data_IF_666048003389
#
_entry.id   IF_666048003389
#
_cell.length_a   1.000
_cell.length_b   1.000
_cell.length_c   1.000
_cell.angle_alpha   90.00
_cell.angle_beta   90.00
_cell.angle_gamma   90.00
#
_symmetry.space_group_name_H-M   'P 1'
#
loop_
_entity.id
_entity.type
_entity.pdbx_description
1 polymer ?
#
# COMPACT_ATOMS: atom_id res chain seq x y z
N UNK A 1 -2.97 -6.75 32.75
CA UNK A 1 -3.66 -7.12 31.51
C UNK A 1 -3.07 -8.21 30.75
N UNK A 2 -3.70 -9.39 30.24
CA UNK A 2 -2.98 -10.75 29.64
C UNK A 2 -2.89 -10.41 28.12
N UNK A 3 -1.70 -9.82 27.57
CA UNK A 3 -0.92 -9.16 26.80
C UNK A 3 -0.59 -10.47 26.32
N UNK A 4 -1.33 -10.94 25.16
CA UNK A 4 -0.64 -12.15 24.13
C UNK A 4 0.02 -11.46 23.21
N UNK A 5 1.40 -12.28 22.65
CA UNK A 5 2.22 -11.99 21.61
C UNK A 5 2.39 -13.50 21.12
N UNK A 6 1.91 -13.44 19.54
CA UNK A 6 2.46 -14.47 18.51
C UNK A 6 3.52 -14.13 17.11
N UNK A 7 4.04 -14.71 16.67
CA UNK A 7 5.37 -14.54 16.14
C UNK A 7 5.47 -15.32 15.34
N UNK A 8 5.06 -15.62 14.07
CA UNK A 8 5.15 -16.42 12.34
C UNK A 8 5.98 -16.08 11.50
N UNK A 9 6.84 -17.02 10.96
CA UNK A 9 7.87 -16.84 9.70
C UNK A 9 7.38 -18.35 8.63
N UNK A 10 6.71 -17.64 7.45
CA UNK A 10 6.46 -18.60 6.63
C UNK A 10 7.54 -18.60 5.35
N UNK A 11 8.18 -19.51 5.34
CA UNK A 11 9.07 -19.56 3.98
C UNK A 11 8.85 -20.52 2.89
N UNK A 12 8.81 -19.90 1.78
CA UNK A 12 8.35 -20.78 0.52
C UNK A 12 9.14 -20.57 -0.88
N UNK A 13 9.89 -21.80 -1.82
CA UNK A 13 10.59 -21.34 -2.73
C UNK A 13 9.64 -21.03 -3.62
N UNK A 14 9.88 -19.92 -4.44
CA UNK A 14 9.04 -19.85 -5.19
C UNK A 14 9.48 -20.03 -6.68
N UNK A 15 8.43 -20.77 -7.83
CA UNK A 15 9.20 -21.20 -9.02
C UNK A 15 10.08 -20.66 -10.12
N UNK A 16 10.48 -19.14 -9.61
CA UNK A 16 11.45 -18.38 -10.30
C UNK A 16 12.71 -18.81 -9.49
N UNK A 17 12.74 -19.22 -8.42
CA UNK A 17 14.21 -19.58 -7.93
C UNK A 17 14.41 -18.68 -6.54
N UNK A 18 13.37 -17.66 -7.04
CA UNK A 18 13.33 -17.03 -5.68
C UNK A 18 12.81 -16.84 -4.14
N UNK A 19 13.13 -16.96 -2.98
CA UNK A 19 12.52 -17.20 -1.61
C UNK A 19 11.19 -16.19 -1.05
N UNK A 20 10.18 -16.96 -1.03
CA UNK A 20 9.31 -15.81 -0.50
C UNK A 20 9.62 -16.05 1.50
N UNK A 21 9.62 -15.05 1.67
CA UNK A 21 9.84 -15.29 3.47
C UNK A 21 8.51 -13.61 3.97
N UNK A 22 7.56 -14.79 4.73
CA UNK A 22 6.46 -13.82 5.04
C UNK A 22 6.37 -14.10 6.71
N UNK A 23 6.54 -12.32 7.55
CA UNK A 23 6.87 -12.40 8.95
C UNK A 23 5.67 -11.73 9.61
N UNK A 24 4.80 -12.47 10.23
CA UNK A 24 3.81 -11.74 10.99
C UNK A 24 3.73 -12.54 12.76
N UNK A 25 3.42 -10.57 12.53
CA UNK A 25 3.48 -10.35 14.30
C UNK A 25 1.95 -10.11 14.84
N UNK A 26 1.62 -10.41 15.71
CA UNK A 26 0.13 -10.70 16.00
C UNK A 26 0.29 -10.25 17.56
N UNK A 27 0.11 -8.70 18.20
CA UNK A 27 -0.03 -8.81 19.99
C UNK A 27 -1.77 -8.64 19.85
N UNK A 28 -2.57 -9.49 21.05
CA UNK A 28 -3.48 -9.66 21.51
C UNK A 28 -2.91 -8.54 22.43
N UNK A 29 -4.24 -7.54 22.81
CA UNK A 29 -4.49 -6.20 23.81
C UNK A 29 -5.81 -6.54 24.53
N UNK A 30 -6.08 -7.12 25.36
CA UNK A 30 -7.12 -7.11 26.13
C UNK A 30 -7.74 -5.95 26.92
N UNK A 31 -7.94 -4.87 26.18
CA UNK A 31 -8.55 -3.81 27.19
C UNK A 31 -9.98 -3.28 26.88
N UNK A 32 -10.40 -2.56 27.84
CA UNK A 32 -12.23 -2.25 27.31
C UNK A 32 -11.99 -0.83 26.79
N UNK A 33 -11.73 -0.15 25.70
CA UNK A 33 -11.52 0.73 25.04
C UNK A 33 -12.53 1.89 25.96
N UNK A 34 -13.56 1.47 26.22
CA UNK A 34 -15.03 1.93 26.93
C UNK A 34 -14.23 2.65 28.14
N UNK A 35 -13.87 2.09 28.92
CA UNK A 35 -13.64 2.68 29.83
C UNK A 35 -12.32 3.83 29.59
N UNK A 36 -12.66 5.23 30.48
CA UNK A 36 -11.89 6.32 30.10
C UNK A 36 -10.73 5.97 31.66
N UNK A 37 -9.97 5.13 31.20
CA UNK A 37 -9.07 4.72 32.39
C UNK A 37 -7.45 4.94 32.19
N UNK A 38 -6.21 5.36 32.71
CA UNK A 38 -4.93 5.03 31.85
C UNK A 38 -4.68 3.40 32.41
N UNK A 39 -4.78 3.03 31.06
CA UNK A 39 -4.68 1.69 31.01
C UNK A 39 -2.83 1.37 30.38
N UNK A 40 -2.59 0.44 31.35
CA UNK A 40 -0.86 0.16 31.14
C UNK A 40 -0.64 -0.16 29.63
N UNK A 41 0.31 -0.11 28.58
CA UNK A 41 0.43 -0.47 27.85
C UNK A 41 1.83 -1.47 27.96
N UNK A 42 1.48 -2.60 27.55
CA UNK A 42 2.58 -3.62 27.70
C UNK A 42 3.14 -3.73 26.45
N UNK A 43 2.83 -4.69 25.29
CA UNK A 43 3.14 -5.11 24.73
C UNK A 43 2.50 -4.65 23.06
N UNK A 44 1.37 -4.03 23.40
CA UNK A 44 0.66 -2.68 22.13
C UNK A 44 1.36 -1.72 22.64
N UNK A 45 1.93 -0.59 21.13
CA UNK A 45 2.62 0.89 21.04
C UNK A 45 1.80 1.37 21.81
N UNK A 46 1.92 2.45 22.91
CA UNK A 46 1.04 3.43 23.56
C UNK A 46 0.41 4.64 22.44
N UNK A 47 1.12 4.79 21.29
CA UNK A 47 0.96 5.53 20.42
C UNK A 47 -0.26 5.71 19.42
N UNK A 48 -0.28 4.17 18.80
CA UNK A 48 -1.42 3.52 18.27
C UNK A 48 -2.59 3.47 19.20
N UNK A 49 -2.71 3.08 20.49
CA UNK A 49 -3.58 2.79 21.45
C UNK A 49 -3.95 3.85 21.66
N UNK A 50 -3.42 5.61 21.66
CA UNK A 50 -4.32 6.59 22.06
C UNK A 50 -4.47 6.90 20.86
N UNK A 51 -3.83 7.12 19.49
CA UNK A 51 -4.74 7.15 18.36
C UNK A 51 -6.62 6.46 18.26
N UNK A 52 -6.22 5.05 18.54
CA UNK A 52 -7.25 4.09 18.17
C UNK A 52 -8.91 4.94 19.14
N UNK A 53 -8.07 4.82 20.74
CA UNK A 53 -9.22 5.35 21.66
C UNK A 53 -9.65 7.01 21.20
N UNK A 54 -8.74 7.80 20.82
CA UNK A 54 -8.67 9.13 20.45
C UNK A 54 -9.95 9.50 19.40
N UNK A 55 -9.41 8.62 18.29
CA UNK A 55 -10.26 8.95 17.18
C UNK A 55 -11.88 7.92 17.17
N UNK A 56 -11.85 6.75 18.37
CA UNK A 56 -12.94 6.20 17.98
C UNK A 56 -12.65 5.42 16.88
N UNK A 57 -11.57 4.86 16.58
CA UNK A 57 -11.84 3.68 15.81
C UNK A 57 -12.37 2.17 15.88
N UNK A 58 -12.90 1.54 15.44
CA UNK A 58 -13.00 0.17 15.68
C UNK A 58 -11.95 -0.52 14.82
N UNK A 59 -11.57 -0.33 14.21
CA UNK A 59 -10.76 -1.52 12.90
C UNK A 59 -9.65 -0.61 11.94
N UNK A 60 -8.52 -0.35 12.08
CA UNK A 60 -7.64 0.26 10.89
C UNK A 60 -6.30 -0.61 10.67
N UNK A 61 -6.61 -0.69 9.11
CA UNK A 61 -5.48 -1.34 8.02
C UNK A 61 -4.90 -0.55 7.70
N UNK A 62 -3.21 -0.39 7.83
CA UNK A 62 -2.44 0.37 7.07
C UNK A 62 -1.32 -0.83 5.92
N UNK A 63 -1.40 -0.52 5.44
CA UNK A 63 0.05 -1.36 4.61
C UNK A 63 0.57 -0.63 4.08
N UNK A 64 1.70 -0.73 3.62
CA UNK A 64 3.03 0.26 2.90
C UNK A 64 3.57 -0.83 1.92
N UNK A 65 3.87 -0.71 0.74
CA UNK A 65 4.40 -1.97 0.03
C UNK A 65 5.08 -1.32 -0.95
N UNK A 66 6.52 -1.95 -1.54
CA UNK A 66 6.80 -1.60 -2.56
C UNK A 66 6.76 -2.54 -3.59
N UNK A 67 6.65 -1.98 -4.85
CA UNK A 67 6.82 -2.90 -5.99
C UNK A 67 5.25 -3.82 -5.87
N UNK A 68 4.71 -4.11 -6.89
CA UNK A 68 3.63 -4.84 -7.32
C UNK A 68 3.76 -6.68 -7.25
N UNK A 69 2.69 -7.28 -6.41
CA UNK A 69 2.68 -8.91 -6.57
C UNK A 69 1.92 -9.35 -7.79
N UNK A 70 3.00 -10.68 -8.33
CA UNK A 70 2.67 -10.87 -9.41
C UNK A 70 2.14 -12.35 -9.48
N UNK A 71 0.95 -12.41 -9.05
CA UNK A 71 -0.09 -13.40 -9.09
C UNK A 71 0.03 -14.60 -9.65
N UNK A 72 0.05 -14.66 -10.84
CA UNK A 72 0.37 -15.49 -11.74
C UNK A 72 1.68 -16.03 -12.01
N UNK A 73 2.52 -15.40 -11.01
CA UNK A 73 3.96 -16.01 -10.98
C UNK A 73 4.14 -16.20 -9.92
N UNK A 74 3.81 -15.67 -8.92
CA UNK A 74 4.46 -16.22 -7.31
C UNK A 74 2.89 -16.93 -6.93
N UNK A 75 2.03 -17.12 -7.46
CA UNK A 75 0.48 -17.58 -6.63
C UNK A 75 -0.21 -16.13 -5.21
N UNK A 76 -1.25 -16.30 -4.90
CA UNK A 76 -1.98 -15.76 -4.37
C UNK A 76 -0.99 -15.54 -2.56
N UNK A 77 -0.70 -13.91 -2.78
CA UNK A 77 -0.22 -13.87 -1.36
C UNK A 77 -0.76 -13.99 -0.01
N UNK A 78 -0.03 -14.22 1.13
CA UNK A 78 -1.13 -14.68 2.74
C UNK A 78 -1.55 -13.52 2.81
N UNK A 79 -0.88 -12.42 2.81
CA UNK A 79 -1.85 -10.50 2.97
C UNK A 79 -1.43 -10.24 1.68
N UNK A 80 -2.94 -9.95 0.81
CA UNK A 80 -2.94 -8.93 -0.20
C UNK A 80 -2.69 -7.60 0.26
N UNK A 81 -2.02 -6.90 -0.38
CA UNK A 81 -1.58 -5.48 -0.09
C UNK A 81 -1.29 -4.90 -1.45
N UNK A 82 -2.04 -3.39 -1.84
CA UNK A 82 -2.02 -2.40 -3.13
C UNK A 82 -0.46 -1.94 -3.03
N UNK A 83 0.14 -1.40 -4.31
CA UNK A 83 1.65 -1.09 -4.41
C UNK A 83 1.75 0.26 -3.46
N UNK A 84 2.19 0.66 -3.21
CA UNK A 84 1.90 2.23 -2.58
C UNK A 84 1.84 2.01 -1.00
N UNK A 85 0.88 2.84 -0.70
CA UNK A 85 0.45 3.09 0.67
C UNK A 85 -1.36 3.19 0.68
N UNK A 86 -2.14 2.36 1.63
CA UNK A 86 -3.38 1.95 1.69
C UNK A 86 -3.45 1.93 3.31
N UNK A 87 -4.59 2.53 3.63
CA UNK A 87 -5.44 2.84 4.37
C UNK A 87 -7.05 3.28 4.59
N UNK A 88 -7.54 1.75 5.11
CA UNK A 88 -8.64 2.24 5.42
C UNK A 88 -9.36 1.64 7.06
N UNK A 89 -10.39 2.24 7.47
CA UNK A 89 -10.88 2.40 8.85
C UNK A 89 -12.26 2.16 8.76
N UNK A 90 -12.38 1.58 10.16
CA UNK A 90 -13.94 1.29 10.35
C UNK A 90 -14.36 2.18 11.69
N UNK A 91 -14.55 3.25 12.09
CA UNK A 91 -15.01 4.20 12.96
C UNK A 91 -16.40 3.81 13.83
N UNK A 92 -16.19 3.78 14.94
CA UNK A 92 -17.16 3.37 15.60
C UNK A 92 -18.61 4.43 15.21
N UNK A 93 -19.71 3.95 15.78
CA UNK A 93 -20.93 4.52 15.47
C UNK A 93 -21.54 5.79 16.01
N UNK A 94 -20.68 5.75 17.27
CA UNK A 94 -20.55 7.14 18.04
C UNK A 94 -19.63 8.64 17.05
N UNK A 95 -18.98 8.34 16.09
CA UNK A 95 -18.75 9.26 15.29
C UNK A 95 -19.51 9.86 14.31
N UNK A 96 -19.98 11.19 14.63
CA UNK A 96 -20.94 11.83 14.03
C UNK A 96 -20.43 12.76 12.24
N UNK A 97 -19.25 12.96 12.72
CA UNK A 97 -18.08 13.49 11.36
C UNK A 97 -16.98 12.95 11.14
N UNK A 98 -17.28 12.32 10.30
CA UNK A 98 -16.77 11.51 9.76
C UNK A 98 -15.32 11.78 8.79
N UNK A 99 -15.41 12.80 7.71
CA UNK A 99 -14.79 13.29 6.91
C UNK A 99 -13.83 14.22 8.08
N UNK A 100 -14.11 15.11 8.64
CA UNK A 100 -13.23 15.54 10.04
C UNK A 100 -12.38 14.75 10.69
N UNK A 101 -12.83 13.94 11.46
CA UNK A 101 -11.95 12.46 12.15
C UNK A 101 -11.68 12.27 11.13
N UNK A 102 -11.45 12.00 9.60
CA UNK A 102 -10.74 10.74 9.42
C UNK A 102 -9.61 11.75 8.46
N UNK A 103 -9.67 12.77 8.51
CA UNK A 103 -8.89 14.18 8.45
C UNK A 103 -7.46 14.10 9.64
N UNK A 104 -7.82 14.48 10.52
CA UNK A 104 -7.09 14.19 11.77
C UNK A 104 -6.17 13.15 12.00
N UNK A 105 -7.13 11.92 11.81
CA UNK A 105 -6.16 10.49 12.05
C UNK A 105 -5.44 10.50 11.14
N UNK A 106 -5.51 10.51 9.61
CA UNK A 106 -4.68 10.47 8.44
C UNK A 106 -2.85 11.97 8.81
N UNK A 107 -3.08 12.89 9.34
CA UNK A 107 -2.58 13.61 9.70
C UNK A 107 -1.37 13.39 10.95
N UNK A 108 -2.36 12.75 12.17
CA UNK A 108 -1.63 12.17 13.09
C UNK A 108 -0.50 10.80 12.71
N UNK A 109 -1.14 9.97 11.92
CA UNK A 109 -0.65 8.78 11.07
C UNK A 109 0.54 9.10 9.97
N UNK A 110 0.08 10.34 9.65
CA UNK A 110 1.58 10.97 8.78
C UNK A 110 2.47 10.70 9.87
N UNK A 111 2.75 11.47 10.81
CA UNK A 111 3.37 11.60 12.10
C UNK A 111 4.27 10.63 12.48
N UNK A 112 3.41 9.88 13.00
CA UNK A 112 3.72 8.65 13.24
C UNK A 112 4.56 7.42 12.40
N UNK A 113 4.34 7.24 11.57
CA UNK A 113 5.09 6.59 10.43
C UNK A 113 5.57 7.32 9.37
N UNK A 114 6.01 8.49 9.53
CA UNK A 114 6.88 9.27 8.81
C UNK A 114 6.61 9.46 7.60
N UNK A 115 5.33 9.00 6.89
CA UNK A 115 5.11 8.44 5.06
C UNK A 115 3.60 9.96 5.40
N UNK A 116 3.42 10.06 4.06
CA UNK A 116 2.63 11.41 3.46
C UNK A 116 1.35 10.41 3.24
N UNK A 117 0.49 10.05 4.20
CA UNK A 117 -0.79 9.63 4.49
C UNK A 117 -1.37 10.51 4.49
N UNK A 118 -1.21 11.85 5.00
CA UNK A 118 -1.61 13.46 4.65
C UNK A 118 -2.02 13.47 3.36
N UNK A 119 -1.50 12.72 2.60
CA UNK A 119 -1.97 13.09 1.12
C UNK A 119 -3.38 12.25 0.64
N UNK A 120 -3.38 11.69 1.68
CA UNK A 120 -5.05 10.45 1.60
C UNK A 120 -5.86 11.62 2.33
N UNK A 121 -6.48 12.27 0.83
CA UNK A 121 -7.37 13.42 1.67
C UNK A 121 -8.89 12.63 0.79
N UNK A 122 -9.65 14.02 0.75
CA UNK A 122 -11.00 13.92 0.15
C UNK A 122 -11.10 13.40 -1.41
N UNK A 123 -9.84 13.97 -1.89
CA UNK A 123 -9.96 14.07 -3.52
C UNK A 123 -9.41 12.25 -4.02
N UNK A 124 -9.52 11.66 -3.28
CA UNK A 124 -8.31 10.33 -3.09
C UNK A 124 -9.02 9.36 -2.14
N UNK A 125 -10.06 9.26 -1.54
CA UNK A 125 -10.56 8.90 -0.18
C UNK A 125 -11.93 8.50 -1.15
N UNK A 126 -12.32 6.97 -0.67
CA UNK A 126 -14.08 6.98 -1.17
C UNK A 126 -14.39 5.97 0.27
N UNK A 127 -15.39 6.01 0.06
CA UNK A 127 -16.37 4.70 1.44
C UNK A 127 -17.32 3.68 0.81
N UNK A 128 -16.54 2.76 0.23
CA UNK A 128 -17.16 1.66 -0.29
C UNK A 128 -18.10 1.04 0.51
N UNK A 129 -19.68 0.67 -0.08
CA UNK A 129 -20.43 -0.20 -0.03
C UNK A 129 -21.03 -1.52 0.57
N UNK A 130 -19.71 -2.17 -0.01
CA UNK A 130 -19.91 -3.78 0.29
C UNK A 130 -18.37 -4.05 -0.29
N UNK A 131 -17.86 -3.55 -0.81
CA UNK A 131 -16.74 -4.18 -0.99
C UNK A 131 -15.30 -4.41 -0.14
N UNK A 132 -15.74 -3.71 1.17
CA UNK A 132 -14.62 -4.06 2.73
C UNK A 132 -15.57 -4.09 3.71
N UNK A 133 -15.00 -5.10 4.37
CA UNK A 133 -16.24 -5.43 5.99
C UNK A 133 -14.80 -5.70 6.53
N UNK A 134 -15.31 -5.52 8.10
CA UNK A 134 -14.50 -5.52 8.98
C UNK A 134 -14.19 -7.25 9.62
N UNK A 135 -12.71 -6.78 9.20
CA UNK A 135 -12.03 -8.29 9.41
C UNK A 135 -11.68 -8.52 11.02
N UNK A 136 -11.83 -7.21 11.79
CA UNK A 136 -11.67 -7.34 13.53
C UNK A 136 -13.15 -8.17 14.21
N UNK A 137 -12.68 -8.90 15.68
CA UNK A 137 -12.96 -9.21 16.37
C UNK A 137 -14.69 -8.23 16.28
N UNK A 138 -15.19 -8.24 15.94
CA UNK A 138 -16.51 -7.07 15.67
C UNK A 138 -17.95 -7.66 15.49
N UNK A 139 -18.56 -8.54 16.44
CA UNK A 139 -19.37 -8.87 17.03
C UNK A 139 -19.73 -10.32 17.66
N UNK A 140 -19.83 -10.18 19.01
CA UNK A 140 -19.65 -11.08 19.78
C UNK A 140 -19.91 -12.18 19.72
N UNK A 141 -18.66 -13.21 21.26
CA UNK A 141 -18.89 -14.26 21.57
C UNK A 141 -17.86 -14.06 22.79
N UNK A 142 -18.49 -15.09 24.22
CA UNK A 142 -18.07 -15.08 25.35
C UNK A 142 -16.93 -15.93 25.47
N UNK A 143 -16.30 -15.86 26.11
CA UNK A 143 -15.41 -16.85 26.83
C UNK A 143 -15.19 -17.35 28.07
N UNK A 144 -16.48 -17.22 28.60
CA UNK A 144 -17.16 -18.25 30.01
C UNK A 144 -17.40 -19.52 29.27
N UNK A 145 -17.68 -19.95 28.16
CA UNK A 145 -18.09 -21.14 27.82
C UNK A 145 -17.60 -21.91 27.72
N UNK A 146 -15.94 -22.34 27.04
CA UNK A 146 -15.44 -22.32 26.09
C UNK A 146 -13.74 -23.47 27.18
N UNK A 147 -13.47 -22.78 28.56
CA UNK A 147 -12.07 -23.47 28.89
C UNK A 147 -11.70 -23.25 30.61
N UNK A 148 -12.61 -23.88 31.20
CA UNK A 148 -12.06 -24.10 32.14
C UNK A 148 -10.35 -24.73 32.52
N UNK A 149 -9.94 -23.59 32.75
CA UNK A 149 -8.57 -23.52 33.88
C UNK A 149 -7.18 -23.90 32.62
N UNK A 150 -6.05 -23.53 33.15
CA UNK A 150 -4.64 -22.45 33.01
C UNK A 150 -3.48 -23.79 33.54
N UNK A 151 -2.89 -23.52 32.95
CA UNK A 151 -0.82 -23.85 33.44
C UNK A 151 0.00 -23.50 32.00
N UNK A 152 1.13 -23.75 32.61
CA UNK A 152 2.23 -22.73 33.01
C UNK A 152 3.53 -22.65 32.62
N UNK A 153 3.91 -22.04 31.45
CA UNK A 153 4.73 -21.68 30.66
C UNK A 153 5.70 -22.10 29.28
N UNK A 154 5.71 -21.28 28.43
CA UNK A 154 7.03 -21.15 27.51
C UNK A 154 7.24 -19.70 27.02
N UNK A 155 8.51 -19.09 27.02
CA UNK A 155 8.49 -17.76 26.57
C UNK A 155 8.21 -16.98 27.63
N UNK A 156 9.22 -16.17 28.01
CA UNK A 156 8.68 -14.38 29.03
C UNK A 156 7.79 -13.65 28.52
N UNK A 157 7.73 -13.63 27.08
CA UNK A 157 7.28 -12.26 26.65
C UNK A 157 6.26 -13.04 25.29
N UNK A 158 6.39 -14.48 24.66
CA UNK A 158 5.84 -14.14 23.61
C UNK A 158 4.88 -16.10 24.14
N UNK A 159 3.73 -16.39 23.82
CA UNK A 159 3.10 -17.78 23.92
C UNK A 159 3.29 -18.20 22.84
N UNK A 160 4.11 -18.03 21.86
CA UNK A 160 3.65 -19.21 20.57
C UNK A 160 4.82 -18.37 19.17
N UNK A 161 6.01 -19.16 19.27
CA UNK A 161 7.14 -18.83 18.31
C UNK A 161 7.69 -20.05 17.05
N UNK A 162 6.77 -20.27 16.14
CA UNK A 162 6.78 -20.98 15.11
C UNK A 162 7.17 -20.87 13.45
N UNK A 163 8.14 -21.30 13.25
CA UNK A 163 8.41 -21.37 11.62
C UNK A 163 7.83 -22.70 10.82
N UNK A 164 7.09 -21.88 9.29
CA UNK A 164 6.42 -22.66 8.84
C UNK A 164 7.26 -23.12 7.35
N UNK A 165 7.37 -24.33 7.07
CA UNK A 165 8.76 -24.54 5.71
C UNK A 165 7.17 -25.14 4.70
N UNK A 166 7.13 -24.36 3.71
CA UNK A 166 6.52 -25.47 2.49
C UNK A 166 6.64 -26.12 2.04
N UNK A 167 6.77 -27.42 1.88
CA UNK A 167 6.89 -28.58 0.87
C UNK A 167 5.73 -29.53 0.34
N UNK A 168 4.89 -28.56 -0.14
CA UNK A 168 3.60 -28.92 -1.02
C UNK A 168 3.61 -29.71 -2.32
N UNK A 169 4.77 -29.14 -2.53
CA UNK A 169 5.32 -29.73 -3.97
C UNK A 169 6.32 -30.71 -4.34
N UNK A 170 6.73 -31.31 -3.30
CA UNK A 170 7.67 -32.48 -3.43
C UNK A 170 7.09 -33.79 -2.50
N UNK A 171 6.65 -34.43 -3.53
CA UNK A 171 5.71 -36.00 -2.68
C UNK A 171 6.64 -36.95 -2.16
N UNK A 172 7.99 -36.35 -2.11
CA UNK A 172 9.17 -37.86 -1.76
C UNK A 172 10.44 -37.05 -1.60
N UNK A 173 10.89 -35.99 -1.37
CA UNK A 173 12.19 -35.53 -1.01
C UNK A 173 13.10 -35.11 -1.66
N UNK A 174 12.66 -35.56 -3.13
CA UNK A 174 13.27 -35.55 -4.52
C UNK A 174 13.64 -33.91 -4.72
N UNK A 175 13.06 -33.41 -4.37
CA UNK A 175 13.28 -32.00 -5.19
C UNK A 175 13.26 -30.82 -4.26
N UNK A 176 13.08 -30.94 -2.48
CA UNK A 176 13.48 -30.04 -1.77
C UNK A 176 13.65 -31.02 -0.41
N UNK A 177 15.00 -30.34 -0.12
CA UNK A 177 15.66 -30.94 1.24
C UNK A 177 16.11 -29.86 2.39
N UNK A 178 15.44 -29.71 3.09
CA UNK A 178 15.37 -29.11 4.52
C UNK A 178 16.20 -29.39 5.79
N UNK A 179 17.47 -28.97 5.86
CA UNK A 179 17.86 -29.37 6.64
C UNK A 179 18.34 -28.69 8.20
N UNK A 180 18.31 -28.79 9.72
CA UNK A 180 17.23 -30.22 10.16
C UNK A 180 15.72 -30.65 9.71
N UNK A 181 16.07 -31.51 9.80
CA UNK A 181 15.15 -32.83 9.46
C UNK A 181 14.01 -32.36 10.67
N UNK A 182 13.00 -32.24 10.61
CA UNK A 182 12.00 -32.17 11.84
C UNK A 182 10.45 -33.26 11.24
N UNK A 183 10.36 -33.58 13.04
CA UNK A 183 9.35 -34.40 13.09
C UNK A 183 8.01 -33.84 13.58
N UNK A 184 7.56 -32.55 12.87
CA UNK A 184 6.59 -31.75 12.77
C UNK A 184 6.17 -31.49 11.43
N UNK A 185 5.39 -32.84 10.75
CA UNK A 185 4.52 -32.18 9.79
C UNK A 185 2.96 -31.96 10.27
N UNK A 186 2.71 -30.52 9.61
CA UNK A 186 1.34 -30.06 9.37
C UNK A 186 0.62 -29.90 8.25
N UNK A 187 0.01 -30.50 7.69
CA UNK A 187 -0.88 -30.38 6.67
C UNK A 187 -2.25 -29.65 6.75
N UNK A 188 -2.34 -28.77 6.22
CA UNK A 188 -3.38 -27.48 6.07
C UNK A 188 -4.33 -27.37 4.84
N UNK A 189 -5.07 -27.11 4.48
CA UNK A 189 -5.67 -26.21 2.98
C UNK A 189 -5.25 -24.97 3.44
N UNK A 190 -4.40 -24.50 2.85
CA UNK A 190 -3.85 -22.51 2.24
C UNK A 190 -4.64 -22.08 1.20
N UNK A 191 -5.64 -21.52 1.26
CA UNK A 191 -6.05 -20.27 0.24
C UNK A 191 -7.03 -21.53 -1.01
N UNK A 192 -7.33 -22.81 -0.41
CA UNK A 192 -7.90 -24.11 -1.25
C UNK A 192 -7.05 -24.89 -1.76
N UNK A 193 -5.53 -25.03 -1.92
CA UNK A 193 -4.89 -25.88 -2.02
C UNK A 193 -4.29 -26.67 -0.67
N UNK A 194 -4.36 -28.56 -0.77
CA UNK A 194 -3.43 -29.27 0.31
C UNK A 194 -2.02 -28.89 0.42
N UNK A 195 -2.00 -28.00 1.49
CA UNK A 195 -0.19 -27.91 1.69
C UNK A 195 -0.08 -28.60 2.74
N UNK A 196 1.35 -28.94 2.63
CA UNK A 196 2.15 -29.32 4.17
C UNK A 196 3.46 -28.83 4.17
N UNK A 197 3.51 -28.82 5.57
CA UNK A 197 4.33 -27.61 6.11
C UNK A 197 5.03 -28.62 7.10
N UNK A 198 6.52 -28.33 7.25
CA UNK A 198 7.75 -28.89 8.31
C UNK A 198 7.49 -27.75 9.07
N UNK A 199 7.33 -27.96 10.37
CA UNK A 199 7.36 -26.50 11.68
C UNK A 199 8.19 -27.00 12.80
N UNK A 200 9.00 -25.81 12.44
CA UNK A 200 9.95 -25.65 13.99
C UNK A 200 9.39 -24.73 14.67
N UNK A 201 9.42 -24.99 16.53
CA UNK A 201 8.39 -24.52 17.33
C UNK A 201 9.92 -23.69 18.33
N UNK A 202 10.21 -22.48 18.09
CA UNK A 202 11.50 -22.53 18.62
C UNK A 202 11.26 -21.93 20.05
N UNK A 203 10.16 -22.22 20.67
CA UNK A 203 9.74 -22.58 22.01
C UNK A 203 10.44 -24.01 22.59
N UNK A 204 11.18 -24.66 21.83
CA UNK A 204 11.57 -26.14 22.26
C UNK A 204 13.14 -25.77 22.52
N UNK A 205 14.31 -25.96 23.35
CA UNK A 205 15.66 -26.29 23.52
C UNK A 205 16.06 -27.20 22.60
N UNK A 206 15.58 -28.14 21.98
CA UNK A 206 16.06 -28.67 21.26
C UNK A 206 16.13 -28.55 19.51
N UNK A 207 15.72 -27.09 19.38
CA UNK A 207 15.34 -27.02 17.66
C UNK A 207 16.70 -26.05 17.56
N UNK A 208 17.38 -25.94 18.56
CA UNK A 208 18.67 -24.79 18.17
C UNK A 208 19.95 -25.54 18.38
N UNK A 209 19.89 -26.58 18.62
CA UNK A 209 21.27 -28.25 18.57
C UNK A 209 22.09 -27.22 19.80
N UNK A 210 23.23 -28.19 19.41
CA UNK A 210 24.42 -27.57 20.15
C UNK A 210 25.11 -26.05 20.32
N UNK A 211 24.54 -25.52 19.08
CA UNK A 211 25.66 -24.13 18.80
C UNK A 211 24.58 -22.87 19.36
N UNK A 212 23.36 -22.93 19.95
CA UNK A 212 22.10 -21.94 20.19
C UNK A 212 21.84 -21.47 18.70
N UNK A 213 22.06 -21.70 17.75
CA UNK A 213 21.85 -21.02 16.45
C UNK A 213 20.79 -22.30 15.54
N UNK A 214 20.04 -21.98 14.97
CA UNK A 214 19.27 -22.45 14.39
C UNK A 214 19.66 -21.82 12.41
N UNK A 215 20.26 -22.99 11.60
CA UNK A 215 20.50 -22.53 9.75
C UNK A 215 19.76 -23.44 9.53
N UNK A 216 18.46 -23.09 8.88
CA UNK A 216 17.89 -23.85 8.00
C UNK A 216 18.17 -23.66 6.60
N UNK A 217 18.73 -24.75 6.53
CA UNK A 217 18.99 -24.71 4.72
C UNK A 217 17.84 -25.77 4.06
N UNK A 218 17.67 -24.48 2.90
CA UNK A 218 16.55 -25.21 2.02
C UNK A 218 17.00 -25.41 0.91
N UNK A 219 17.47 -26.13 -0.04
CA UNK A 219 17.73 -26.76 -1.19
C UNK A 219 16.84 -27.41 -2.26
N UNK A 220 16.57 -26.76 -3.01
CA UNK A 220 15.25 -26.67 -4.61
C UNK A 220 15.86 -27.41 -5.67
N UNK A 221 15.72 -28.11 -6.40
CA UNK A 221 16.08 -28.32 -7.25
C UNK A 221 14.62 -27.77 -8.65
N UNK A 222 15.22 -26.85 -9.06
CA UNK A 222 14.52 -26.39 -10.03
C UNK A 222 13.59 -27.17 -11.17
N UNK A 223 12.86 -27.32 -11.72
CA UNK A 223 12.23 -28.75 -12.92
C UNK A 223 11.22 -27.31 -13.42
N UNK A 224 11.07 -27.23 -14.75
CA UNK A 224 9.97 -26.52 -15.31
C UNK A 224 8.86 -27.55 -15.57
N UNK A 225 8.40 -27.51 -14.26
CA UNK A 225 6.80 -27.82 -13.90
C UNK A 225 6.04 -26.42 -14.63
N UNK A 226 4.92 -27.55 -14.86
CA UNK A 226 3.43 -26.12 -15.10
C UNK A 226 3.41 -25.57 -13.86
N UNK A 227 3.29 -24.30 -13.95
CA UNK A 227 2.68 -23.71 -12.91
C UNK A 227 1.30 -23.62 -12.65
N UNK A 228 1.01 -23.71 -11.59
CA UNK A 228 -0.40 -23.76 -11.32
C UNK A 228 -1.23 -22.45 -11.42
N UNK A 229 -2.27 -22.26 -12.47
CA UNK A 229 -2.47 -21.54 -12.38
C UNK A 229 -3.54 -20.79 -11.12
N UNK A 230 -3.21 -19.56 -10.73
CA UNK A 230 -4.51 -19.06 -9.91
C UNK A 230 -5.54 -19.51 -10.11
N UNK A 231 -6.74 -19.63 -9.26
CA UNK A 231 -7.85 -20.25 -9.37
C UNK A 231 -8.83 -18.85 -9.86
N UNK A 232 -8.18 -17.40 -9.34
CA UNK A 232 -8.58 -15.94 -9.80
C UNK A 232 -7.18 -15.50 -9.81
N UNK A 233 -6.79 -14.54 -10.82
CA UNK A 233 -6.19 -13.63 -11.23
C UNK A 233 -7.08 -12.44 -11.70
N UNK A 234 -6.32 -11.07 -11.81
CA UNK A 234 -6.96 -10.43 -12.40
C UNK A 234 -5.92 -9.01 -12.73
N UNK A 235 -5.90 -8.70 -14.35
CA UNK A 235 -5.13 -7.30 -14.52
C UNK A 235 -5.63 -6.42 -15.33
N UNK A 236 -4.77 -5.29 -15.49
CA UNK A 236 -5.46 -4.23 -15.76
C UNK A 236 -4.36 -3.19 -16.08
N UNK A 237 -5.06 -2.62 -16.95
CA UNK A 237 -4.28 -1.53 -18.62
C UNK A 237 -4.82 -0.50 -19.41
N UNK A 238 -4.12 0.45 -19.13
CA UNK A 238 -4.79 1.60 -20.18
C UNK A 238 -4.66 1.07 -21.87
N UNK A 239 -5.62 1.76 -22.37
CA UNK A 239 -5.54 1.36 -23.81
C UNK A 239 -5.94 3.02 -24.51
N UNK A 240 -6.31 3.19 -25.56
CA UNK A 240 -6.15 4.48 -26.47
C UNK A 240 -5.00 5.17 -26.55
N UNK A 241 -5.39 6.17 -27.84
CA UNK A 241 -3.98 6.62 -28.21
C UNK A 241 -4.52 8.32 -27.85
N UNK A 242 -3.48 8.85 -28.04
CA UNK A 242 -3.36 10.42 -28.11
C UNK A 242 -3.44 11.23 -26.65
N UNK A 243 -4.16 12.41 -26.24
CA UNK A 243 -3.80 13.10 -24.83
C UNK A 243 -4.94 13.48 -24.27
N UNK A 244 -6.41 13.16 -25.10
CA UNK A 244 -7.57 13.22 -24.66
C UNK A 244 -8.60 12.29 -24.26
N UNK A 245 -8.82 11.09 -24.70
CA UNK A 245 -9.48 10.26 -24.74
C UNK A 245 -8.75 8.99 -24.29
N UNK A 246 -9.02 7.99 -23.84
CA UNK A 246 -8.30 6.49 -23.34
C UNK A 246 -9.74 5.63 -22.78
N UNK A 247 -8.86 4.45 -22.51
CA UNK A 247 -10.11 3.15 -21.91
C UNK A 247 -8.97 2.60 -21.10
N UNK A 248 -10.10 2.41 -20.11
CA UNK A 248 -9.41 1.52 -18.79
C UNK A 248 -9.88 0.03 -19.15
N UNK A 249 -8.75 -1.44 -19.25
CA UNK A 249 -9.31 -2.52 -19.64
C UNK A 249 -9.33 -2.75 -17.72
N UNK A 250 -10.30 -3.61 -17.57
CA UNK A 250 -10.10 -4.72 -16.23
C UNK A 250 -9.80 -5.87 -16.93
N UNK A 251 -9.33 -7.05 -16.99
CA UNK A 251 -9.17 -8.39 -16.89
C UNK A 251 -9.34 -9.19 -15.57
N UNK A 252 -10.82 -9.85 -15.57
CA UNK A 252 -10.42 -10.94 -14.50
C UNK A 252 -10.87 -12.16 -15.02
N UNK A 253 -9.51 -13.11 -14.58
CA UNK A 253 -9.80 -14.76 -15.21
C UNK A 253 -9.93 -15.36 -13.80
N UNK A 254 -10.71 -16.27 -14.25
CA UNK A 254 -11.60 -17.61 -13.47
C UNK A 254 -10.81 -18.74 -14.08
N UNK A 255 -9.87 -19.22 -13.42
CA UNK A 255 -9.69 -20.66 -13.97
C UNK A 255 -10.32 -21.79 -13.10
N UNK A 256 -11.43 -21.54 -12.57
CA UNK A 256 -11.61 -22.84 -11.93
C UNK A 256 -12.08 -23.61 -13.30
N UNK A 257 -12.20 -25.12 -12.76
CA UNK A 257 -12.80 -25.90 -14.07
C UNK A 257 -14.28 -26.13 -14.25
N UNK A 258 -15.01 -25.95 -13.40
CA UNK A 258 -16.16 -26.24 -13.25
C UNK A 258 -17.42 -25.45 -12.40
N UNK A 259 -16.97 -24.48 -11.86
CA UNK A 259 -17.75 -23.35 -11.04
C UNK A 259 -17.65 -21.87 -11.49
N UNK A 260 -19.05 -21.56 -11.83
CA UNK A 260 -19.01 -20.07 -11.44
C UNK A 260 -18.89 -19.36 -10.54
N UNK A 261 -18.41 -18.15 -10.35
CA UNK A 261 -18.58 -17.70 -8.69
C UNK A 261 -18.80 -16.20 -9.15
N UNK A 262 -19.12 -15.24 -8.18
CA UNK A 262 -19.77 -14.00 -8.10
C UNK A 262 -18.39 -13.49 -7.67
N UNK A 263 -17.92 -12.33 -8.02
CA UNK A 263 -17.16 -11.17 -7.75
C UNK A 263 -17.52 -9.95 -7.38
N UNK A 264 -16.77 -9.02 -6.27
CA UNK A 264 -17.20 -7.77 -6.22
C UNK A 264 -15.81 -7.15 -6.69
N UNK A 265 -16.06 -6.32 -7.79
CA UNK A 265 -15.13 -4.94 -8.39
C UNK A 265 -15.58 -3.76 -7.85
N UNK A 266 -14.22 -3.55 -6.95
CA UNK A 266 -14.42 -1.79 -6.98
C UNK A 266 -13.41 -0.99 -7.60
N UNK A 267 -13.64 -0.07 -8.17
CA UNK A 267 -12.96 1.06 -8.56
C UNK A 267 -13.31 1.75 -8.33
N UNK A 268 -11.75 2.66 -7.35
CA UNK A 268 -11.56 4.35 -7.49
C UNK A 268 -10.70 4.70 -8.46
N UNK A 269 -11.26 6.05 -9.41
CA UNK A 269 -10.61 6.18 -10.58
C UNK A 269 -10.74 7.79 -10.12
N UNK A 270 -9.32 8.73 -9.68
CA UNK A 270 -9.30 10.13 -9.60
C UNK A 270 -10.07 11.05 -10.58
N UNK A 271 -10.30 12.36 -9.94
CA UNK A 271 -11.37 13.01 -10.84
C UNK A 271 -10.53 13.43 -11.93
N UNK A 272 -9.10 13.52 -12.14
CA UNK A 272 -8.73 13.64 -13.36
C UNK A 272 -8.98 13.35 -14.39
N UNK A 273 -9.23 12.14 -14.34
CA UNK A 273 -9.70 10.82 -15.54
C UNK A 273 -11.52 10.86 -15.56
N UNK A 274 -12.10 11.37 -16.40
CA UNK A 274 -13.67 11.73 -16.52
C UNK A 274 -14.14 9.99 -16.68
N UNK A 275 -14.88 9.58 -16.14
CA UNK A 275 -15.42 8.31 -16.45
C UNK A 275 -16.40 8.26 -17.40
N UNK A 276 -16.95 7.79 -18.70
CA UNK A 276 -17.78 7.77 -19.25
C UNK A 276 -19.01 6.60 -18.75
N UNK A 277 -19.75 6.52 -17.95
CA UNK A 277 -19.98 5.30 -17.68
C UNK A 277 -21.23 4.53 -18.71
N UNK A 278 -21.62 5.45 -19.39
CA UNK A 278 -22.32 5.01 -20.63
C UNK A 278 -22.05 4.33 -21.25
N UNK A 279 -20.65 4.29 -21.92
CA UNK A 279 -19.46 2.91 -22.60
C UNK A 279 -18.77 1.83 -21.75
N UNK A 280 -19.28 1.67 -20.36
CA UNK A 280 -19.12 0.45 -19.71
C UNK A 280 -19.50 -0.55 -20.27
N UNK A 281 -18.90 -1.52 -20.58
CA UNK A 281 -19.60 -2.53 -21.08
C UNK A 281 -18.40 -3.81 -20.01
N UNK A 282 -19.03 -5.61 -20.01
CA UNK A 282 -18.74 -6.09 -19.17
C UNK A 282 -18.94 -7.52 -20.20
N UNK A 283 -17.99 -7.69 -20.47
CA UNK A 283 -18.03 -9.27 -21.62
C UNK A 283 -17.13 -10.36 -20.99
N UNK A 284 -17.91 -11.44 -20.62
CA UNK A 284 -17.37 -12.94 -20.67
C UNK A 284 -17.64 -13.78 -21.64
N UNK A 285 -16.35 -14.49 -22.40
CA UNK A 285 -16.33 -15.63 -23.62
C UNK A 285 -16.96 -14.62 -24.69
N UNK A 286 -16.34 -13.31 -24.40
CA UNK A 286 -17.26 -12.37 -26.38
C UNK A 286 -19.15 -12.38 -25.92
N UNK A 287 -19.61 -12.52 -24.93
CA UNK A 287 -20.92 -12.19 -24.97
C UNK A 287 -20.83 -11.39 -22.96
N UNK A 288 -22.25 -10.65 -23.63
CA UNK A 288 -22.52 -9.23 -22.69
C UNK A 288 -22.85 -10.11 -21.51
N UNK A 289 -21.96 -9.76 -20.11
CA UNK A 289 -22.13 -10.35 -18.86
C UNK A 289 -22.46 -9.33 -18.15
N UNK A 290 -24.08 -8.86 -17.54
CA UNK A 290 -24.46 -7.95 -17.40
C UNK A 290 -24.10 -7.86 -15.62
N UNK A 291 -23.94 -7.34 -14.84
CA UNK A 291 -23.31 -7.35 -13.45
C UNK A 291 -24.91 -7.25 -12.59
N UNK A 292 -24.67 -7.95 -11.73
CA UNK A 292 -26.01 -8.05 -10.31
C UNK A 292 -26.80 -7.06 -9.48
N UNK A 293 -25.19 -6.23 -9.49
CA UNK A 293 -25.18 -4.94 -8.67
C UNK A 293 -24.18 -4.33 -9.23
N UNK A 294 -24.67 -2.75 -9.37
CA UNK A 294 -23.64 -1.44 -10.13
C UNK A 294 -24.39 -0.27 -9.23
N UNK A 295 -22.78 -0.20 -8.47
CA UNK A 295 -22.92 1.19 -7.62
C UNK A 295 -22.11 2.05 -8.17
N UNK A 296 -22.82 3.29 -8.58
CA UNK A 296 -21.50 4.84 -9.00
C UNK A 296 -21.62 5.84 -8.23
N UNK A 297 -20.76 6.14 -8.31
CA UNK A 297 -20.69 7.74 -7.30
C UNK A 297 -19.81 8.52 -8.81
N UNK A 298 -20.27 9.70 -8.94
CA UNK A 298 -19.20 10.71 -9.74
C UNK A 298 -18.15 11.44 -9.31
N UNK A 299 -17.00 11.47 -9.87
CA UNK A 299 -16.00 12.16 -9.40
C UNK A 299 -16.70 13.45 -8.90
N UNK A 300 -15.60 14.85 -8.78
CA UNK A 300 -15.76 15.86 -8.72
C UNK A 300 -14.67 16.38 -8.59
N UNK A 301 -14.46 17.69 -9.75
CA UNK A 301 -13.00 17.96 -10.07
C UNK A 301 -12.64 18.58 -8.55
N UNK A 302 -11.34 18.03 -8.00
CA UNK A 302 -10.80 18.42 -7.08
C UNK A 302 -11.22 17.76 -5.62
N UNK A 303 -12.54 17.33 -5.47
CA UNK A 303 -13.26 17.17 -4.36
C UNK A 303 -13.45 15.65 -4.04
N UNK A 304 -13.63 14.85 -4.83
CA UNK A 304 -13.51 13.46 -4.75
C UNK A 304 -13.45 12.66 -5.98
N UNK A 305 -12.90 11.82 -5.73
CA UNK A 305 -12.84 10.53 -7.43
C UNK A 305 -14.37 9.68 -7.45
N UNK A 306 -14.46 9.32 -8.83
CA UNK A 306 -15.08 8.39 -8.91
C UNK A 306 -15.09 6.97 -8.34
N UNK A 307 -16.19 6.85 -7.75
CA UNK A 307 -16.50 5.20 -6.78
C UNK A 307 -17.11 4.42 -7.70
N UNK A 308 -16.49 3.43 -8.20
CA UNK A 308 -17.53 1.94 -8.91
C UNK A 308 -17.26 0.82 -8.61
N UNK A 309 -18.80 0.16 -7.81
CA UNK A 309 -18.67 -1.18 -7.16
C UNK A 309 -19.73 -1.96 -8.21
N UNK A 310 -19.17 -3.42 -8.82
CA UNK A 310 -19.97 -4.01 -9.63
C UNK A 310 -19.76 -4.99 -9.29
N UNK A 311 -20.99 -6.33 -9.15
CA UNK A 311 -21.08 -7.87 -8.63
C UNK A 311 -21.20 -8.30 -10.12
N UNK A 312 -19.98 -8.63 -10.58
CA UNK A 312 -20.09 -10.00 -11.54
C UNK A 312 -20.06 -11.62 -11.53
N UNK A 313 -20.52 -11.85 -12.17
CA UNK A 313 -20.61 -13.37 -12.17
C UNK A 313 -19.73 -13.58 -13.08
N UNK A 314 -18.68 -14.57 -12.90
CA UNK A 314 -17.11 -15.25 -13.13
C UNK A 314 -17.38 -16.62 -13.81
N UNK A 315 -17.91 -16.79 -15.35
CA UNK A 315 -18.09 -18.28 -16.00
C UNK A 315 -16.98 -19.14 -15.79
N UNK A 316 -16.67 -20.44 -15.71
CA UNK A 316 -15.67 -21.42 -15.17
C UNK A 316 -14.84 -21.62 -16.99
N UNK A 317 -13.44 -21.16 -16.56
CA UNK A 317 -12.33 -21.31 -17.46
C UNK A 317 -13.05 -19.86 -18.13
N UNK A 318 -13.12 -18.87 -18.00
CA UNK A 318 -13.15 -18.00 -18.36
C UNK A 318 -12.23 -16.45 -18.07
N UNK A 319 -12.20 -15.55 -19.22
CA UNK A 319 -11.85 -14.02 -18.65
C UNK A 319 -13.01 -13.39 -18.48
N UNK A 320 -13.37 -12.50 -18.13
CA UNK A 320 -14.47 -11.18 -18.19
C UNK A 320 -13.73 -9.88 -18.14
N UNK A 321 -13.72 -9.19 -19.19
CA UNK A 321 -13.61 -7.77 -19.23
C UNK A 321 -14.35 -6.89 -19.30
N UNK A 322 -13.76 -6.22 -17.82
CA UNK A 322 -14.55 -4.46 -17.95
C UNK A 322 -13.92 -3.31 -18.33
N UNK A 323 -15.07 -3.11 -19.07
CA UNK A 323 -13.93 -1.46 -20.17
C UNK A 323 -15.18 -0.38 -19.87
N UNK A 324 -13.91 0.87 -19.87
CA UNK A 324 -14.84 1.61 -19.45
C UNK A 324 -14.15 2.98 -20.09
N UNK A 325 -14.62 3.88 -20.89
CA UNK A 325 -13.91 4.99 -21.84
C UNK A 325 -13.94 6.31 -20.82
N UNK A 326 -12.66 6.82 -20.74
CA UNK A 326 -12.44 7.71 -19.84
C UNK A 326 -11.64 9.53 -20.64
N UNK A 327 -12.14 10.48 -20.13
CA UNK A 327 -11.64 11.38 -20.86
C UNK A 327 -10.30 12.13 -19.87
N UNK A 328 -9.06 12.65 -19.74
CA UNK A 328 -8.05 13.21 -19.49
C UNK A 328 -8.73 14.72 -18.92
N UNK A 329 -8.69 15.37 -18.07
CA UNK A 329 -8.96 16.45 -17.44
C UNK A 329 -7.43 17.40 -17.69
N UNK A 330 -7.87 18.71 -17.83
CA UNK A 330 -6.90 19.40 -18.15
C UNK A 330 -6.38 20.37 -16.50
N UNK A 331 -5.12 19.73 -16.04
CA UNK A 331 -4.76 20.31 -14.85
C UNK A 331 -4.20 21.45 -14.84
N UNK A 332 -3.99 22.34 -13.56
CA UNK A 332 -3.24 23.61 -13.16
C UNK A 332 -1.62 23.13 -13.36
N UNK A 333 -1.34 24.18 -13.44
CA UNK A 333 0.38 23.46 -13.17
C UNK A 333 0.78 23.66 -11.97
N UNK A 334 0.39 23.79 -11.43
CA UNK A 334 0.47 23.40 -9.90
C UNK A 334 0.47 22.37 -9.28
N UNK A 335 -0.42 21.54 -10.02
CA UNK A 335 -1.13 20.54 -9.84
C UNK A 335 -0.01 19.20 -10.25
N UNK A 336 0.57 19.17 -11.28
CA UNK A 336 1.83 18.42 -11.74
C UNK A 336 3.02 18.18 -10.61
N UNK A 337 3.03 16.66 -10.19
CA UNK A 337 4.43 16.06 -9.97
C UNK A 337 5.48 17.29 -10.57
N UNK A 338 6.64 17.10 -9.34
CA UNK A 338 8.05 17.35 -10.27
C UNK A 338 8.53 16.92 -11.07
N UNK A 339 7.97 15.92 -11.90
CA UNK A 339 8.48 15.01 -13.30
C UNK A 339 6.83 14.86 -13.98
N UNK A 340 6.46 15.99 -14.52
CA UNK A 340 5.12 15.67 -15.42
C UNK A 340 5.37 14.81 -16.78
N UNK A 341 6.41 14.17 -17.05
CA UNK A 341 6.85 13.25 -18.09
C UNK A 341 6.52 11.58 -18.00
N UNK A 342 6.65 11.98 -16.68
CA UNK A 342 6.60 10.27 -15.57
C UNK A 342 5.20 9.92 -16.05
N UNK A 343 4.06 10.74 -15.80
CA UNK A 343 2.28 10.53 -16.01
C UNK A 343 1.89 10.43 -14.27
N UNK A 344 0.60 9.96 -14.46
CA UNK A 344 0.23 9.90 -13.12
C UNK A 344 -0.24 8.58 -12.44
N UNK A 345 0.25 8.05 -11.60
CA UNK A 345 -0.17 6.69 -10.97
C UNK A 345 -1.98 6.84 -10.61
N UNK A 346 -2.87 6.09 -11.24
CA UNK A 346 -4.07 5.46 -10.37
C UNK A 346 -4.28 4.02 -9.90
N UNK A 347 -4.38 4.24 -8.50
CA UNK A 347 -4.39 2.94 -7.55
C UNK A 347 -5.35 2.32 -8.41
N UNK A 348 -4.84 0.62 -7.61
CA UNK A 348 -5.74 -0.47 -8.38
C UNK A 348 -6.79 -0.25 -7.74
N UNK A 349 -7.18 -1.17 -9.07
CA UNK A 349 -8.93 -2.52 -8.87
C UNK A 349 -8.77 -3.19 -7.35
N UNK A 350 -9.89 -3.66 -6.42
CA UNK A 350 -9.76 -4.09 -5.75
C UNK A 350 -11.00 -4.93 -6.36
N UNK A 351 -10.79 -6.55 -5.91
CA UNK A 351 -11.36 -7.49 -6.38
C UNK A 351 -11.90 -8.48 -4.92
N UNK A 352 -13.03 -8.30 -4.57
CA UNK A 352 -13.07 -9.40 -3.40
C UNK A 352 -13.97 -10.53 -4.26
N UNK A 353 -13.69 -11.84 -3.31
CA UNK A 353 -14.51 -12.57 -4.24
C UNK A 353 -14.60 -14.00 -2.69
N UNK A 354 -15.38 -15.00 -2.95
CA UNK A 354 -15.33 -16.10 -2.42
C UNK A 354 -15.20 -17.23 -3.37
N UNK A 355 -13.66 -17.48 -3.62
CA UNK A 355 -13.74 -18.29 -4.70
C UNK A 355 -13.85 -20.30 -4.09
N UNK A 356 -14.37 -20.97 -4.73
CA UNK A 356 -14.64 -21.94 -4.73
C UNK A 356 -13.36 -22.88 -4.53
N UNK A 357 -13.20 -23.83 -3.63
CA UNK A 357 -12.35 -24.92 -3.72
C UNK A 357 -12.68 -26.38 -4.12
N UNK A 358 -11.66 -27.03 -4.71
CA UNK A 358 -11.69 -28.54 -5.19
C UNK A 358 -11.71 -30.10 -4.03
N UNK A 359 -11.35 -29.01 -2.66
CA UNK A 359 -11.18 -30.29 -1.92
C UNK A 359 -12.17 -30.61 -0.97
N UNK A 360 -12.07 -32.06 -0.79
CA UNK A 360 -13.60 -32.70 0.02
C UNK A 360 -13.11 -33.17 0.70
N UNK A 361 -13.02 -32.77 2.14
CA UNK A 361 -13.18 -33.62 3.42
C UNK A 361 -13.95 -33.10 4.70
N UNK A 362 -13.96 -34.25 6.09
CA UNK A 362 -14.77 -34.02 6.49
C UNK A 362 -15.60 -33.44 7.64
N UNK A 363 -16.93 -34.01 8.34
CA UNK A 363 -17.76 -33.99 9.05
C UNK A 363 -17.51 -33.25 10.60
N UNK A 364 -16.47 -33.07 11.30
CA UNK A 364 -16.66 -32.26 12.53
C UNK A 364 -15.35 -31.13 12.54
N UNK A 365 -16.34 -29.99 12.81
CA UNK A 365 -15.66 -28.98 13.88
C UNK A 365 -15.97 -27.61 13.79
N UNK A 366 -16.68 -26.54 14.25
CA UNK A 366 -16.83 -25.14 14.53
C UNK A 366 -16.27 -24.21 14.49
N UNK A 367 -16.51 -23.18 13.74
CA UNK A 367 -16.02 -21.98 13.45
C UNK A 367 -14.83 -20.88 13.76
N UNK A 368 -14.81 -20.09 12.53
CA UNK A 368 -14.75 -18.42 12.49
C UNK A 368 -12.93 -18.17 12.36
N UNK A 369 -12.15 -17.61 11.47
CA UNK A 369 -11.12 -16.78 10.81
C UNK A 369 -9.69 -17.60 11.32
N UNK A 370 -9.09 -17.14 10.45
CA UNK A 370 -7.58 -18.26 10.55
C UNK A 370 -6.72 -17.33 11.20
N UNK A 371 -5.72 -18.05 12.80
CA UNK A 371 -4.58 -17.87 12.64
C UNK A 371 -4.17 -18.96 11.69
N UNK A 372 -2.51 -18.58 11.53
CA UNK A 372 -1.87 -19.69 10.81
C UNK A 372 -1.41 -21.60 11.97
N UNK A 373 -1.79 -20.41 13.35
CA UNK A 373 -1.42 -21.84 14.70
C UNK A 373 -2.88 -22.29 14.54
N UNK A 374 -3.97 -22.02 14.00
CA UNK A 374 -4.90 -22.79 13.77
C UNK A 374 -5.60 -22.85 12.46
N UNK A 375 -4.98 -24.15 11.79
CA UNK A 375 -5.67 -24.09 10.59
C UNK A 375 -6.99 -25.08 10.75
N UNK A 376 -8.05 -24.25 10.69
CA UNK A 376 -9.53 -24.98 10.59
C UNK A 376 -9.61 -25.88 9.18
N UNK A 377 -9.99 -27.17 8.82
CA UNK A 377 -10.92 -28.13 8.15
C UNK A 377 -12.35 -26.78 7.77
N UNK A 378 -12.45 -26.39 6.81
CA UNK A 378 -13.85 -25.65 6.29
C UNK A 378 -14.57 -26.96 5.52
N UNK A 379 -15.38 -26.83 6.02
CA UNK A 379 -16.60 -27.86 5.53
C UNK A 379 -17.80 -27.06 4.47
N UNK A 380 -17.74 -28.13 3.83
CA UNK A 380 -19.26 -28.19 2.72
C UNK A 380 -19.40 -27.12 1.81
N UNK A 381 -19.17 -26.85 0.56
CA UNK A 381 -18.97 -26.34 -0.33
C UNK A 381 -17.52 -24.94 -0.57
N UNK A 382 -16.56 -24.98 -0.21
CA UNK A 382 -15.71 -25.18 0.30
C UNK A 382 -15.22 -23.64 -0.44
N UNK A 383 -15.77 -22.11 -0.21
CA UNK A 383 -15.25 -21.02 -0.57
C UNK A 383 -14.91 -20.31 -0.07
N UNK A 384 -13.43 -19.65 -0.45
CA UNK A 384 -12.75 -19.03 0.48
C UNK A 384 -12.93 -18.00 0.27
N UNK A 385 -12.29 -16.32 1.31
CA UNK A 385 -12.30 -15.36 0.56
C UNK A 385 -11.35 -14.60 0.53
N UNK A 386 -10.88 -14.52 -1.19
CA UNK A 386 -9.80 -13.96 -1.34
C UNK A 386 -10.23 -12.12 -2.10
N UNK A 387 -9.05 -11.50 -1.54
CA UNK A 387 -9.16 -10.01 -1.95
C UNK A 387 -8.16 -10.33 -2.98
N UNK A 388 -7.80 -9.52 -4.01
CA UNK A 388 -6.95 -9.54 -4.87
C UNK A 388 -6.63 -8.29 -5.26
N UNK A 389 -5.21 -7.38 -5.58
CA UNK A 389 -5.01 -5.72 -6.14
C UNK A 389 -4.89 -5.98 -7.43
N UNK A 390 -5.43 -5.04 -8.43
CA UNK A 390 -4.87 -4.95 -10.18
C UNK A 390 -3.55 -4.42 -9.97
N UNK A 391 -2.58 -4.40 -11.31
CA UNK A 391 -1.72 -3.63 -11.08
C UNK A 391 -2.06 -1.72 -11.06
N UNK A 392 -1.42 -0.84 -10.76
CA UNK A 392 -1.83 0.12 -10.88
C UNK A 392 -1.43 1.22 -12.38
N UNK A 393 -2.61 2.04 -12.45
CA UNK A 393 -2.34 2.67 -13.96
C UNK A 393 -1.51 3.78 -13.88
N UNK A 394 -0.44 3.91 -15.10
CA UNK A 394 -0.02 4.96 -15.43
C UNK A 394 -0.18 6.01 -16.21
N UNK A 395 -0.96 7.01 -16.35
CA UNK A 395 -1.66 7.76 -17.25
C UNK A 395 -0.93 8.90 -17.77
N UNK A 396 -0.47 9.22 -18.81
CA UNK A 396 -0.16 10.53 -19.15
C UNK A 396 -1.11 11.87 -19.44
N UNK A 397 -0.85 12.53 -18.63
CA UNK A 397 -2.02 13.69 -18.52
C UNK A 397 -1.45 14.64 -19.84
N UNK A 398 -2.48 15.76 -20.13
CA UNK A 398 -1.78 16.47 -21.36
C UNK A 398 -1.15 17.48 -20.27
N UNK A 399 0.22 17.77 -20.92
CA UNK A 399 1.37 18.30 -19.81
C UNK A 399 1.73 19.96 -20.73
N UNK A 400 1.51 20.88 -19.90
CA UNK A 400 1.05 21.85 -20.07
C UNK A 400 2.83 22.80 -20.27
N UNK A 401 2.89 23.36 -21.53
CA UNK A 401 4.30 24.05 -21.53
C UNK A 401 5.26 24.75 -20.86
N UNK A 402 5.75 24.17 -20.14
CA UNK A 402 6.66 24.55 -18.82
C UNK A 402 7.78 26.07 -19.37
N UNK A 403 8.01 25.88 -20.84
CA UNK A 403 8.70 27.10 -20.85
C UNK A 403 8.30 28.24 -20.92
N UNK A 404 7.03 28.49 -21.11
CA UNK A 404 6.34 29.94 -20.64
C UNK A 404 6.49 30.25 -18.83
N UNK A 405 6.06 30.06 -18.15
CA UNK A 405 6.67 30.06 -16.47
C UNK A 405 8.06 30.50 -16.63
N UNK A 406 9.00 29.61 -17.30
CA UNK A 406 10.36 29.61 -17.10
C UNK A 406 10.77 30.99 -17.73
N UNK A 407 10.54 31.71 -18.82
CA UNK A 407 10.85 32.73 -19.45
C UNK A 407 10.45 33.70 -18.31
N UNK A 408 9.00 33.78 -17.96
CA UNK A 408 8.73 35.10 -17.26
C UNK A 408 9.43 34.83 -15.96
N UNK A 409 10.17 33.38 -15.41
CA UNK A 409 10.62 33.87 -13.86
C UNK A 409 11.88 34.14 -14.47
N UNK A 410 12.64 33.37 -15.53
CA UNK A 410 13.87 34.41 -15.97
C UNK A 410 14.07 35.90 -16.19
N UNK A 411 12.80 36.57 -16.58
CA UNK A 411 12.46 37.92 -17.14
C UNK A 411 12.55 38.71 -15.59
N UNK A 412 11.19 38.59 -14.85
CA UNK A 412 11.15 39.01 -13.48
C UNK A 412 12.50 39.05 -12.72
N UNK A 413 13.06 38.01 -12.58
CA UNK A 413 14.28 38.09 -11.94
C UNK A 413 15.50 38.89 -12.24
N UNK A 414 15.53 38.30 -13.49
CA UNK A 414 16.50 39.53 -14.14
C UNK A 414 16.05 41.21 -14.50
N UNK A 415 15.05 41.20 -14.36
CA UNK A 415 14.15 42.90 -14.09
C UNK A 415 14.19 42.91 -12.43
N UNK A 416 14.36 42.19 -11.38
CA UNK A 416 14.27 42.45 -10.29
C UNK A 416 16.07 42.70 -9.55
N UNK A 417 17.05 41.41 -10.62
CA UNK A 417 18.11 41.61 -9.76
C UNK A 417 18.56 42.86 -10.73
N UNK A 418 18.63 43.79 -11.77
CA UNK A 418 18.83 44.94 -12.01
C UNK A 418 18.45 46.01 -11.71
N UNK A 419 17.16 45.95 -10.82
CA UNK A 419 16.50 47.37 -10.35
C UNK A 419 16.87 47.25 -9.01
N UNK A 420 17.21 46.14 -8.32
CA UNK A 420 18.01 45.93 -6.70
C UNK A 420 19.21 46.36 -6.91
N UNK A 421 20.35 45.81 -8.25
CA UNK A 421 21.86 46.03 -8.15
C UNK A 421 21.64 47.48 -8.30
N UNK A 422 20.81 48.05 -9.41
CA UNK A 422 21.06 49.89 -9.77
C UNK A 422 20.52 50.67 -8.54
N UNK A 423 19.62 50.25 -7.52
CA UNK A 423 19.27 50.82 -6.14
C UNK A 423 20.08 50.29 -5.13
N UNK A 424 20.99 49.57 -4.81
CA UNK A 424 21.58 49.02 -3.90
C UNK A 424 23.21 49.63 -4.47
N UNK A 425 23.37 49.81 -5.32
CA UNK A 425 24.85 50.67 -6.04
C UNK A 425 24.10 52.26 -5.74
N UNK A 426 23.50 52.61 -6.28
CA UNK A 426 22.98 54.23 -5.76
C UNK A 426 23.25 54.64 -4.45
N UNK A 427 22.31 53.61 -3.12
CA UNK A 427 22.66 53.78 -1.85
C UNK A 427 24.17 53.87 -1.14
N UNK A 428 24.78 52.79 -1.75
CA UNK A 428 25.55 52.15 -0.86
C UNK A 428 27.23 52.87 -1.56
N UNK A 429 26.80 53.19 -2.88
CA UNK A 429 28.36 53.87 -3.07
C UNK A 429 28.78 55.08 -2.77
N UNK A 430 29.51 54.81 -2.20
CA UNK A 430 30.11 56.63 -2.00
C UNK A 430 30.97 56.68 -3.29
N UNK A 431 30.55 57.99 -3.29
CA UNK A 431 31.13 58.89 -4.48
C UNK A 431 32.40 59.51 -3.22
N UNK A 432 33.61 58.98 -3.49
CA UNK A 432 34.63 59.68 -3.60
C UNK A 432 35.46 60.72 -4.46
N UNK A 433 34.79 62.25 -4.09
CA UNK A 433 35.56 63.23 -4.95
C UNK A 433 37.05 62.73 -5.08
N UNK A 434 37.63 62.66 -5.79
CA UNK A 434 39.20 62.42 -5.95
C UNK A 434 39.37 63.96 -5.85
N UNK A 435 39.70 64.87 -5.04
CA UNK A 435 40.32 65.83 -5.24
C UNK A 435 41.24 66.44 -5.38
N UNK A 436 41.34 67.36 -6.61
CA UNK A 436 42.44 67.51 -8.07
C UNK A 436 43.90 67.76 -7.23
N UNK A 437 44.43 66.71 -7.64
CA UNK A 437 46.22 66.64 -6.28
C UNK A 437 46.97 68.65 -6.97
N UNK A 438 47.01 69.06 -5.88
CA UNK A 438 47.32 70.10 -5.12
C UNK A 438 48.75 70.20 -5.11
N UNK A 439 49.67 68.56 -6.43
CA UNK A 439 50.96 68.78 -6.54
C UNK A 439 51.72 69.55 -7.80
N UNK A 440 50.92 70.47 -8.14
CA UNK A 440 51.00 70.96 -9.79
C UNK A 440 51.03 72.55 -9.75
N UNK A 441 50.09 73.11 -9.05
CA UNK A 441 50.48 74.46 -8.23
C UNK A 441 51.62 74.52 -7.18
N UNK A 442 51.69 73.59 -5.98
CA UNK A 442 53.08 73.90 -5.14
C UNK A 442 54.12 73.50 -5.96
N UNK A 443 54.16 72.91 -7.10
CA UNK A 443 55.58 72.91 -8.33
C UNK A 443 55.52 74.13 -8.61
N UNK A 444 54.21 74.44 -9.53
CA UNK A 444 55.03 75.92 -9.86
C UNK A 444 55.25 77.57 -9.20
N UNK A 445 54.24 77.39 -7.40
CA UNK A 445 54.93 78.30 -6.81
C UNK A 445 56.33 78.44 -6.12
N UNK A 446 57.08 76.59 -6.25
CA UNK A 446 57.92 76.50 -5.53
C UNK A 446 59.23 77.07 -7.18
N UNK A 447 59.03 76.83 -8.24
CA UNK A 447 59.46 77.45 -9.47
C UNK A 447 59.88 78.92 -9.57
N UNK A 448 58.79 79.41 -9.41
CA UNK A 448 58.72 81.15 -9.01
C UNK A 448 59.35 81.43 -8.08
N UNK A 449 58.93 81.01 -6.61
CA UNK A 449 59.93 81.63 -5.76
C UNK A 449 61.64 80.91 -6.01
N UNK A 450 61.78 80.11 -6.82
CA UNK A 450 63.37 79.76 -6.77
C UNK A 450 64.05 80.79 -7.98
N UNK A 451 62.93 81.86 -9.03
CA UNK A 451 63.53 82.17 -9.81
C UNK A 451 63.50 83.89 -9.09
N UNK A 452 62.53 84.27 -8.08
CA UNK A 452 62.31 85.40 -7.31
C UNK A 452 63.35 84.97 -6.17
N UNK A 453 64.62 84.03 -5.85
CA UNK A 453 65.16 84.39 -4.69
C UNK A 453 64.35 83.81 -3.60
N UNK A 454 63.82 83.12 -3.03
CA UNK A 454 62.71 83.54 -1.56
C UNK A 454 62.74 81.49 -1.64
N UNK A 455 63.03 81.43 -0.33
CA UNK A 455 62.93 79.45 -0.07
C UNK A 455 61.64 79.06 -0.29
N UNK A 456 61.61 78.12 -0.81
CA UNK A 456 60.21 77.20 -1.00
C UNK A 456 59.27 77.10 -0.16
N UNK A 457 57.86 76.81 -0.89
CA UNK A 457 56.66 76.53 0.33
C UNK A 457 56.74 74.52 0.35
#
# INVERSE_FOLDING_TARGET
PEDDFKEELVIRPLHSGDIYASFQFRTLWKTDFRENKVSHYGLFPKSLGQVISKFSVRELHISFTQGYWRTMQWGQPYQPAPPGAELWVWFQDSVTDVDGTWKELTNVLSGIFCASLNFIDSTNTVQPSASFKPLGIGNEWSLFKMFSRTLTEACPLASSSKIYVDITDSPQGEHLEVSPATPLLSQAVALGDRRTFSVYDLTQKNTFGMTHSLNLLIRWKSNEGDMLRPLLHAERYVAGYGLHTGEIHTLVYNNHPYRAFPVLLLESVPWYLRLYVHTLTVTSKGKDNKPSYIHYQPSKDRVRPHLLEMLIQLPPISVTEVTVQFERALLKWTEYTPDPNHGFYVGSSVISSLVPSIVAMDTNMTQERPLFSSFFPNQEETTYFTRIYTEPLLVNLPTPDFSMPYNVICLTCTVVAVGYGSLYNLLTRSFQVEEASQGLAKRIANVIRRMRGVPPL
#
